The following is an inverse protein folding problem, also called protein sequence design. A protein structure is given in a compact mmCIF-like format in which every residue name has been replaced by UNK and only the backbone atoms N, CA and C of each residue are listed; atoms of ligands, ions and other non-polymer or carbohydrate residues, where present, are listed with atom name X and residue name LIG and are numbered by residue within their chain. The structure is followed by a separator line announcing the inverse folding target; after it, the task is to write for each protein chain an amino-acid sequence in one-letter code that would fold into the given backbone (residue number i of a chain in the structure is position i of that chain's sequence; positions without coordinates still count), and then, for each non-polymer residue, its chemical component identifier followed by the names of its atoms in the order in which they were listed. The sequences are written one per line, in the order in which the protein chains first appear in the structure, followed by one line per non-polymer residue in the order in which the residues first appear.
data_IF_102692993896
#
_entry.id   IF_102692993896
#
_cell.length_a   1.000
_cell.length_b   1.000
_cell.length_c   1.000
_cell.angle_alpha   90.00
_cell.angle_beta   90.00
_cell.angle_gamma   90.00
#
_symmetry.space_group_name_H-M   'P 1'
#
loop_
_entity.id
_entity.type
_entity.pdbx_description
1 polymer ?
#
# COMPACT_ATOMS: atom_id res chain seq x y z
N UNK A 1 -10.88 -9.05 -6.49
CA UNK A 1 -9.96 -8.34 -6.60
C UNK A 1 -8.93 -8.21 -6.27
N UNK A 2 -7.82 -8.92 -6.82
CA UNK A 2 -6.72 -9.12 -6.06
C UNK A 2 -5.47 -8.09 -5.68
N UNK A 3 -5.77 -7.56 -4.46
CA UNK A 3 -5.00 -6.22 -3.38
C UNK A 3 -4.65 -6.34 -2.54
N UNK A 4 -3.93 -5.83 -1.64
CA UNK A 4 -3.78 -5.57 -0.23
C UNK A 4 -4.21 -4.14 0.09
N UNK A 5 -5.14 -4.72 1.64
CA UNK A 5 -5.24 -3.44 2.46
C UNK A 5 -5.03 -3.60 3.81
N UNK A 6 -4.33 -2.84 4.62
CA UNK A 6 -3.81 -2.43 5.77
C UNK A 6 -4.56 -1.37 6.85
N UNK A 7 -4.82 -1.78 7.68
CA UNK A 7 -5.87 -0.57 8.29
C UNK A 7 -5.48 -0.77 9.88
N UNK A 8 -5.18 0.44 10.25
CA UNK A 8 -4.93 0.76 11.74
C UNK A 8 -5.73 1.18 12.34
N UNK A 9 -5.27 1.93 13.93
CA UNK A 9 -6.84 3.00 13.90
C UNK A 9 -6.18 4.35 14.01
N UNK A 10 -5.40 4.70 13.74
CA UNK A 10 -4.66 6.22 13.29
C UNK A 10 -3.94 6.20 11.54
N UNK A 11 -4.95 5.57 10.59
CA UNK A 11 -4.37 5.28 9.25
C UNK A 11 -4.29 4.18 8.84
N UNK A 12 -3.77 3.82 7.67
CA UNK A 12 -3.36 2.64 6.53
C UNK A 12 -3.48 2.55 5.13
N UNK A 13 -2.90 1.80 4.64
CA UNK A 13 -3.43 1.97 3.19
C UNK A 13 -3.77 0.38 2.29
N UNK A 14 -4.31 1.21 1.35
CA UNK A 14 -4.85 0.20 -0.02
C UNK A 14 -3.55 0.43 -0.86
N UNK A 15 -3.43 -1.28 -1.35
CA UNK A 15 -2.62 -1.50 -2.80
C UNK A 15 -2.73 -1.98 -4.01
N UNK A 16 -3.31 -1.30 -4.88
CA UNK A 16 -3.84 -2.15 -5.68
C UNK A 16 -2.60 -2.54 -7.15
N UNK A 17 -2.85 -3.95 -7.52
CA UNK A 17 -1.80 -3.86 -8.91
C UNK A 17 -2.19 -3.56 -10.03
N UNK A 18 -1.83 -2.85 -11.17
CA UNK A 18 -2.11 -2.73 -12.44
C UNK A 18 -2.00 -3.98 -13.52
N UNK A 19 -3.25 -4.02 -13.62
CA UNK A 19 -3.49 -5.11 -14.76
C UNK A 19 -2.85 -5.09 -15.68
N UNK A 20 -2.51 -4.16 -16.05
CA UNK A 20 -1.39 -4.23 -17.46
C UNK A 20 -0.01 -3.58 -17.41
N UNK A 21 0.39 -2.83 -16.74
CA UNK A 21 1.66 -2.69 -15.82
C UNK A 21 2.51 -3.60 -14.67
N UNK A 22 3.60 -3.25 -15.21
CA UNK A 22 4.40 -3.99 -13.66
C UNK A 22 4.56 -2.81 -12.43
N UNK A 23 3.21 -2.03 -12.30
CA UNK A 23 3.20 -1.67 -11.24
C UNK A 23 2.34 -1.66 -10.29
N UNK A 24 2.08 -0.83 -8.77
CA UNK A 24 1.18 -1.00 -7.83
C UNK A 24 0.46 0.67 -7.59
N UNK A 25 -0.22 0.67 -6.77
CA UNK A 25 -1.22 2.40 -6.78
C UNK A 25 -0.99 2.06 -5.40
N UNK A 26 -0.57 2.97 -4.75
CA UNK A 26 -0.76 2.76 -2.81
C UNK A 26 -1.70 3.93 -2.84
N UNK A 27 -2.54 3.88 -1.94
CA UNK A 27 -3.57 5.01 -1.49
C UNK A 27 -3.03 4.96 0.07
N UNK A 28 -2.66 6.10 0.97
CA UNK A 28 -2.32 5.86 1.88
C UNK A 28 -3.09 7.42 3.06
N UNK A 29 -3.29 6.96 4.09
CA UNK A 29 -4.03 8.03 4.32
C UNK A 29 -3.50 7.78 6.57
N UNK A 30 -3.56 9.21 6.87
CA UNK A 30 -3.05 9.29 8.29
C UNK A 30 -3.89 10.04 8.89
N UNK A 31 -4.39 10.41 10.06
CA UNK A 31 -5.13 10.60 11.21
C UNK A 31 -4.12 11.31 12.20
N UNK A 32 -3.10 11.31 12.27
CA UNK A 32 -1.90 11.91 13.06
C UNK A 32 -1.25 13.36 12.25
N UNK A 33 -0.35 12.56 11.62
CA UNK A 33 0.29 14.62 10.95
C UNK A 33 0.60 13.37 9.45
N UNK A 34 1.59 14.40 8.84
CA UNK A 34 2.23 14.23 7.38
C UNK A 34 3.12 13.26 7.81
N UNK A 35 4.44 13.36 9.20
CA UNK A 35 5.15 12.22 9.18
C UNK A 35 4.73 10.98 9.17
N UNK A 36 3.37 10.85 9.95
CA UNK A 36 3.14 9.36 10.06
C UNK A 36 2.80 9.00 8.73
N UNK A 37 2.12 9.98 7.70
CA UNK A 37 1.78 9.64 6.65
C UNK A 37 2.64 9.07 5.69
N UNK A 38 3.77 10.24 5.56
CA UNK A 38 5.26 9.15 5.19
C UNK A 38 5.71 8.04 5.77
N UNK A 39 5.10 7.71 7.08
CA UNK A 39 5.60 6.13 7.26
C UNK A 39 5.06 5.44 6.99
N UNK A 40 3.68 5.42 6.27
CA UNK A 40 2.66 4.62 6.51
C UNK A 40 3.35 4.52 4.92
N UNK A 41 3.61 5.14 4.04
CA UNK A 41 3.89 5.17 2.84
C UNK A 41 5.15 4.56 2.49
N UNK A 42 6.01 4.90 3.33
CA UNK A 42 7.44 3.83 3.34
C UNK A 42 7.19 2.60 3.54
N UNK A 43 6.80 2.40 4.80
CA UNK A 43 6.14 0.89 4.37
C UNK A 43 5.20 0.16 3.84
N UNK A 44 4.30 0.36 3.56
CA UNK A 44 3.23 0.13 2.17
C UNK A 44 4.45 0.02 0.99
N UNK A 45 5.19 0.90 0.82
CA UNK A 45 6.35 0.24 -0.51
C UNK A 45 7.26 -0.99 -0.45
N UNK A 46 7.30 -0.71 0.86
CA UNK A 46 8.63 -2.06 1.25
C UNK A 46 7.25 -3.01 1.63
N UNK A 47 6.44 -3.20 1.76
CA UNK A 47 5.46 -4.58 1.65
C UNK A 47 5.08 -5.01 0.50
N UNK A 48 4.86 -4.18 -0.45
CA UNK A 48 4.46 -4.30 -1.85
C UNK A 48 5.38 -4.86 -2.64
N UNK A 49 6.60 -4.56 -2.51
CA UNK A 49 7.85 -4.83 -3.30
C UNK A 49 8.36 -6.54 -2.84
N UNK A 50 7.75 -6.96 -1.62
CA UNK A 50 8.05 -7.83 -0.87
C UNK A 50 6.89 -8.73 -0.94
N UNK A 51 5.68 -8.65 -1.61
CA UNK A 51 4.81 -9.62 -2.37
C UNK A 51 4.88 -10.04 -4.28
N UNK A 52 5.79 -11.32 -3.77
CA UNK A 52 5.74 -11.79 -5.18
C UNK A 52 3.90 -11.65 -6.61
N UNK A 53 4.21 -11.64 -7.43
CA UNK A 53 2.82 -11.78 -8.21
C UNK A 53 2.87 -13.25 -8.22
N UNK A 54 2.15 -13.86 -7.53
CA UNK A 54 1.29 -14.90 -8.50
C UNK A 54 0.26 -14.51 -9.02
N UNK A 55 0.90 -15.48 -10.12
CA UNK A 55 -0.13 -15.53 -11.63
C UNK A 55 -1.70 -15.45 -11.12
N UNK A 56 -2.83 -14.42 -11.67
CA UNK A 56 -4.15 -15.03 -11.17
C UNK A 56 -4.76 -15.23 -12.46
#
# INVERSE_FOLDING_TARGET
MGGLKVVTAKGGFAARPSGTEDIFTIYAESFNDETHLQRIIDEAREIVSAVPRTAQ
#
